data_IF_574546514337
#
_entry.id   IF_574546514337
#
_cell.length_a   1.000
_cell.length_b   1.000
_cell.length_c   1.000
_cell.angle_alpha   90.00
_cell.angle_beta   90.00
_cell.angle_gamma   90.00
#
_symmetry.space_group_name_H-M   'P 1'
#
loop_
_entity.id
_entity.type
_entity.pdbx_description
1 polymer ?
#
# COMPACT_ATOMS: atom_id res chain seq x y z
N UNK A 1 -14.73 11.31 17.75
CA UNK A 1 -13.53 12.01 16.63
C UNK A 1 -13.20 13.26 16.96
N UNK A 2 -11.68 13.58 16.82
CA UNK A 2 -10.98 14.86 16.65
C UNK A 2 -10.96 15.11 15.47
N UNK A 3 -11.61 16.37 15.35
CA UNK A 3 -11.58 17.37 14.48
C UNK A 3 -10.27 18.17 14.11
N UNK A 4 -9.64 18.31 13.01
CA UNK A 4 -8.47 19.22 12.88
C UNK A 4 -8.57 19.97 11.91
N UNK A 5 -7.99 20.91 11.84
CA UNK A 5 -7.44 22.73 11.12
C UNK A 5 -6.74 22.27 9.80
N UNK A 6 -6.72 22.24 8.57
CA UNK A 6 -5.05 22.01 7.94
C UNK A 6 -4.01 23.07 7.88
N UNK A 7 -4.23 23.70 8.68
CA UNK A 7 -3.05 24.94 8.02
C UNK A 7 -1.47 24.43 8.81
N UNK A 8 -1.83 24.11 10.18
CA UNK A 8 0.17 23.95 10.94
C UNK A 8 0.08 22.60 11.08
N UNK A 9 1.52 22.52 10.61
CA UNK A 9 2.47 21.08 10.67
C UNK A 9 2.25 20.39 12.12
N UNK A 10 2.57 21.32 13.03
CA UNK A 10 2.41 20.97 14.35
C UNK A 10 1.59 22.34 15.32
N UNK A 11 1.54 21.71 16.65
CA UNK A 11 1.13 22.37 17.02
C UNK A 11 -0.78 21.81 17.77
N UNK A 12 -1.06 22.22 18.52
CA UNK A 12 -2.75 22.26 18.84
C UNK A 12 -3.34 21.88 17.89
N UNK A 13 -4.31 20.86 17.35
CA UNK A 13 -5.24 20.96 16.43
C UNK A 13 -4.65 20.31 15.24
N UNK A 14 -3.42 20.18 15.54
CA UNK A 14 -2.56 19.72 13.93
C UNK A 14 -2.97 18.38 14.16
N UNK A 15 -2.53 17.81 12.79
CA UNK A 15 -2.13 16.08 12.38
C UNK A 15 -1.35 15.22 13.51
N UNK A 16 0.11 16.34 13.28
CA UNK A 16 1.23 15.68 13.87
C UNK A 16 0.61 16.06 15.71
N UNK A 17 -0.23 16.62 16.04
CA UNK A 17 0.10 16.54 17.23
C UNK A 17 -1.54 14.76 17.56
N UNK A 18 -2.27 14.73 16.80
CA UNK A 18 -3.27 13.93 17.18
C UNK A 18 -2.47 12.65 16.71
N UNK A 19 -2.11 12.45 15.40
CA UNK A 19 -0.76 11.20 15.44
C UNK A 19 0.31 10.71 16.23
N UNK A 20 0.80 11.91 17.47
CA UNK A 20 1.61 11.72 18.35
C UNK A 20 0.68 10.80 19.92
N UNK A 21 -0.22 11.50 19.78
CA UNK A 21 -0.99 11.28 21.31
C UNK A 21 -1.08 9.75 21.14
N UNK A 22 -0.49 9.29 22.78
CA UNK A 22 -0.89 7.42 22.81
C UNK A 22 -2.28 7.03 23.08
N UNK A 23 -3.19 7.65 23.39
CA UNK A 23 -4.43 7.43 23.18
C UNK A 23 -5.31 7.21 21.93
N UNK A 24 -5.87 6.02 21.93
CA UNK A 24 -6.46 5.05 20.58
C UNK A 24 -7.61 7.02 19.73
N UNK A 25 -6.98 7.24 18.73
CA UNK A 25 -7.95 8.23 18.04
C UNK A 25 -8.39 8.03 16.65
N UNK A 26 -9.98 8.48 15.87
CA UNK A 26 -10.45 8.57 14.88
C UNK A 26 -10.01 10.24 14.47
N UNK A 27 -9.07 10.27 13.95
CA UNK A 27 -8.70 11.62 13.40
C UNK A 27 -9.56 12.02 11.69
N UNK A 28 -9.94 13.17 11.92
CA UNK A 28 -10.98 13.67 11.11
C UNK A 28 -10.41 14.94 10.69
N UNK A 29 -11.26 15.73 9.42
CA UNK A 29 -10.66 17.15 9.65
C UNK A 29 -11.56 18.08 8.82
N UNK A 30 -11.38 19.12 9.51
CA UNK A 30 -12.98 19.59 9.68
C UNK A 30 -12.97 20.77 8.03
N UNK A 31 -12.19 20.85 7.55
CA UNK A 31 -11.95 21.64 6.43
C UNK A 31 -10.60 20.41 5.37
N UNK A 32 -11.36 20.97 4.30
CA UNK A 32 -10.31 20.74 3.12
C UNK A 32 -8.96 21.70 2.89
N UNK A 33 -7.73 20.89 2.92
CA UNK A 33 -6.64 21.57 2.56
C UNK A 33 -5.03 20.33 2.35
N UNK A 34 -4.26 21.80 2.74
CA UNK A 34 -2.94 20.84 2.27
C UNK A 34 -2.22 21.01 3.13
N UNK A 35 -1.75 19.98 4.35
CA UNK A 35 -0.71 20.28 5.27
C UNK A 35 0.58 19.81 4.56
N UNK A 36 1.73 20.78 4.71
CA UNK A 36 2.66 21.06 4.52
C UNK A 36 3.49 20.37 5.44
N UNK A 37 4.22 18.92 5.51
CA UNK A 37 4.85 18.70 6.46
C UNK A 37 6.44 19.04 6.41
N UNK A 38 7.04 19.59 7.64
CA UNK A 38 8.19 20.28 7.46
C UNK A 38 9.58 18.97 7.74
N UNK A 39 8.60 18.06 8.52
CA UNK A 39 9.59 16.45 8.73
C UNK A 39 8.52 15.72 8.67
N UNK A 40 9.33 13.98 8.93
CA UNK A 40 8.61 12.80 8.25
C UNK A 40 7.51 13.37 9.80
N UNK A 41 6.19 12.79 9.76
CA UNK A 41 5.17 12.67 11.03
C UNK A 41 4.69 11.32 11.47
N UNK A 42 5.48 10.85 12.56
CA UNK A 42 5.20 10.32 13.10
C UNK A 42 3.96 9.72 13.76
N UNK A 43 3.47 8.44 13.13
CA UNK A 43 1.86 7.63 13.26
C UNK A 43 2.01 6.52 14.73
N UNK A 44 1.51 6.70 16.04
CA UNK A 44 1.72 6.30 16.94
C UNK A 44 0.32 4.71 16.68
N UNK A 45 0.65 3.72 18.20
CA UNK A 45 -0.48 2.77 17.94
C UNK A 45 -1.98 3.28 18.25
N UNK A 46 -3.08 2.49 17.33
CA UNK A 46 -4.32 2.88 17.53
C UNK A 46 -5.07 4.54 16.71
N UNK A 47 -4.45 4.23 15.18
CA UNK A 47 -4.71 5.54 14.69
C UNK A 47 -5.75 5.35 13.75
N UNK A 48 -6.85 6.21 13.41
CA UNK A 48 -7.51 6.02 12.42
C UNK A 48 -7.25 8.04 11.92
N UNK A 49 -7.05 7.41 10.43
CA UNK A 49 -6.81 9.22 9.76
C UNK A 49 -7.79 8.99 8.59
N UNK A 50 -8.76 9.88 8.59
CA UNK A 50 -9.84 9.65 7.81
C UNK A 50 -9.80 11.16 7.11
N UNK A 51 -9.73 11.40 6.08
CA UNK A 51 -9.57 12.31 5.20
C UNK A 51 -10.84 11.89 4.17
N UNK A 52 -12.37 11.02 4.53
CA UNK A 52 -13.05 11.33 4.17
C UNK A 52 -13.92 12.74 4.55
N UNK A 53 -14.90 13.16 3.46
CA UNK A 53 -15.97 14.27 3.71
C UNK A 53 -14.90 15.35 3.38
N UNK A 54 -13.70 15.45 2.95
CA UNK A 54 -12.66 16.42 2.82
C UNK A 54 -11.72 16.11 2.26
N UNK A 55 -11.20 17.12 1.11
CA UNK A 55 -10.22 17.14 -0.08
C UNK A 55 -8.34 17.19 1.29
N UNK A 56 -8.04 15.90 1.40
CA UNK A 56 -6.67 16.66 2.93
C UNK A 56 -5.23 15.90 1.52
N UNK A 57 -4.40 16.80 1.82
CA UNK A 57 -2.86 16.98 0.86
C UNK A 57 -2.31 16.70 1.82
N UNK A 58 -1.05 16.06 1.72
CA UNK A 58 0.05 15.55 2.23
C UNK A 58 1.28 15.93 1.45
N UNK A 59 2.20 17.41 1.70
CA UNK A 59 3.25 17.56 0.89
C UNK A 59 4.58 17.50 1.14
N UNK A 60 5.76 17.63 1.71
CA UNK A 60 7.13 18.28 1.89
C UNK A 60 7.94 16.91 2.57
N UNK A 61 6.97 15.93 3.37
CA UNK A 61 7.09 14.82 4.04
C UNK A 61 5.90 13.80 4.25
N UNK A 62 6.64 12.29 4.09
CA UNK A 62 5.08 11.67 4.43
C UNK A 62 5.56 11.04 5.92
N UNK A 63 4.31 10.04 5.92
CA UNK A 63 3.79 9.40 7.39
C UNK A 63 5.37 8.44 7.68
N UNK A 64 5.91 8.07 8.77
CA UNK A 64 6.20 7.21 9.28
C UNK A 64 5.73 5.97 10.91
N UNK A 65 5.47 5.12 9.98
CA UNK A 65 4.99 3.65 11.17
C UNK A 65 5.93 3.26 11.80
N UNK A 66 6.37 3.78 12.79
CA UNK A 66 7.32 2.31 13.63
C UNK A 66 7.12 2.09 14.73
N UNK A 67 7.24 0.91 14.98
CA UNK A 67 6.96 0.10 16.15
C UNK A 67 5.35 0.28 16.60
N UNK A 68 4.21 0.08 15.69
CA UNK A 68 3.00 0.64 15.73
C UNK A 68 2.11 -0.48 15.37
N UNK A 69 1.00 -0.27 15.72
CA UNK A 69 -0.08 -1.58 15.45
C UNK A 69 -1.59 -0.42 15.21
N UNK A 70 -2.49 -1.55 14.45
CA UNK A 70 -3.70 -0.80 14.45
C UNK A 70 -4.09 0.45 13.65
N UNK A 71 -3.13 0.51 12.69
CA UNK A 71 -3.34 2.03 12.21
C UNK A 71 -4.32 2.15 10.73
N UNK A 72 -5.52 2.81 10.65
CA UNK A 72 -6.28 3.01 8.97
C UNK A 72 -5.54 4.60 8.61
N UNK A 73 -5.09 4.56 7.29
CA UNK A 73 -4.58 5.55 6.82
C UNK A 73 -5.66 5.62 5.40
N UNK A 74 -6.78 6.43 5.44
CA UNK A 74 -7.87 6.37 4.42
C UNK A 74 -8.48 7.82 3.95
N UNK A 75 -8.56 7.55 2.72
CA UNK A 75 -8.85 9.08 1.91
C UNK A 75 -7.97 10.24 1.83
N UNK A 76 -7.10 10.17 1.61
CA UNK A 76 -5.70 10.85 1.82
C UNK A 76 -5.30 11.50 0.51
N UNK A 77 -4.42 12.25 0.17
CA UNK A 77 -3.46 12.64 -1.11
C UNK A 77 -2.33 12.95 -0.93
N UNK A 78 -1.51 11.74 -1.05
CA UNK A 78 0.21 12.60 -1.11
C UNK A 78 0.77 12.94 -2.23
N UNK A 79 1.20 13.93 -2.26
CA UNK A 79 2.25 14.69 -3.80
C UNK A 79 3.34 15.54 -3.28
N UNK A 80 4.50 15.55 -3.92
CA UNK A 80 5.33 16.33 -3.73
C UNK A 80 6.35 16.47 -2.47
N UNK A 81 7.03 14.79 -2.34
CA UNK A 81 7.57 14.69 -1.11
C UNK A 81 8.87 14.86 -1.90
N UNK A 82 9.73 15.98 -0.78
CA UNK A 82 11.22 15.92 -1.18
C UNK A 82 12.05 15.64 -0.02
N UNK A 83 13.43 15.17 -0.59
CA UNK A 83 14.45 15.44 0.24
C UNK A 83 15.22 13.84 0.32
N UNK A 84 16.11 13.73 1.21
CA UNK A 84 16.22 12.09 1.15
C UNK A 84 15.51 11.75 2.22
N UNK A 85 15.23 9.74 1.63
CA UNK A 85 14.51 9.49 1.81
C UNK A 85 12.92 9.51 2.40
N UNK A 86 12.39 10.59 1.65
CA UNK A 86 11.12 11.09 1.70
C UNK A 86 10.23 9.93 0.97
N UNK A 87 9.87 8.83 1.15
CA UNK A 87 8.40 7.89 0.90
C UNK A 87 7.56 8.83 1.34
N UNK A 88 6.24 8.56 0.94
CA UNK A 88 4.91 8.83 1.16
C UNK A 88 4.70 8.34 2.58
N UNK A 89 4.69 6.98 2.56
CA UNK A 89 4.27 6.09 3.44
C UNK A 89 5.39 5.11 3.95
N UNK A 90 5.96 5.36 5.28
CA UNK A 90 6.88 4.24 5.21
C UNK A 90 6.14 3.58 6.66
N UNK A 91 6.33 2.29 6.30
CA UNK A 91 5.96 0.85 7.30
C UNK A 91 7.54 0.52 8.06
N UNK A 92 8.37 0.47 8.84
CA UNK A 92 9.23 0.12 9.54
C UNK A 92 10.06 0.93 10.75
N UNK A 93 10.23 0.13 11.25
CA UNK A 93 10.28 -1.06 11.47
C UNK A 93 8.99 -1.63 12.53
N UNK A 94 9.25 -3.03 12.63
CA UNK A 94 8.14 -3.99 13.49
C UNK A 94 6.97 -3.07 13.26
N UNK A 95 6.18 -2.96 12.79
CA UNK A 95 5.14 -2.37 12.69
C UNK A 95 3.63 -3.52 12.00
N UNK A 96 2.82 -3.45 12.70
CA UNK A 96 1.45 -4.62 12.28
C UNK A 96 0.31 -4.18 11.92
N UNK A 97 -0.89 -4.73 11.61
CA UNK A 97 -2.10 -4.68 11.31
C UNK A 97 -2.58 -3.36 10.95
N UNK A 98 -2.12 -3.05 9.77
CA UNK A 98 -2.06 -1.32 9.30
C UNK A 98 -2.59 -1.61 7.52
N UNK A 99 -3.74 -0.88 7.01
CA UNK A 99 -4.66 -0.71 6.72
C UNK A 99 -4.55 1.24 5.87
N UNK A 100 -4.23 0.68 4.93
CA UNK A 100 -3.91 2.19 3.98
C UNK A 100 -5.09 1.78 2.96
N UNK A 101 -5.79 2.99 2.53
CA UNK A 101 -7.22 2.79 1.69
C UNK A 101 -7.59 3.91 1.27
N UNK A 102 -8.00 3.83 -0.35
CA UNK A 102 -8.14 5.05 -0.93
C UNK A 102 -7.33 5.91 -0.91
N UNK A 103 -6.21 6.04 -0.77
CA UNK A 103 -5.29 7.24 -0.66
C UNK A 103 -4.71 7.00 -2.34
N UNK A 104 -4.45 8.65 -2.77
CA UNK A 104 -3.82 9.02 -4.17
C UNK A 104 -2.33 8.94 -3.65
N UNK A 105 -1.41 8.69 -4.69
CA UNK A 105 0.49 8.67 -4.31
C UNK A 105 0.69 8.80 -5.12
N UNK A 106 1.83 10.13 -5.55
CA UNK A 106 2.61 10.69 -6.74
C UNK A 106 4.00 11.67 -5.86
N UNK A 107 4.45 11.26 -6.97
CA UNK A 107 5.39 12.39 -7.11
C UNK A 107 6.24 12.82 -5.89
N UNK A 108 6.79 11.61 -5.13
CA UNK A 108 8.29 11.83 -4.20
C UNK A 108 9.26 11.44 -4.54
N UNK A 109 10.15 11.15 -3.84
CA UNK A 109 11.79 12.17 -4.56
C UNK A 109 12.24 10.37 -4.27
N UNK A 110 12.09 9.55 -3.51
CA UNK A 110 12.18 8.13 -3.41
C UNK A 110 10.95 7.00 -3.54
N UNK A 111 10.24 6.63 -2.72
CA UNK A 111 9.59 5.68 -2.84
C UNK A 111 7.81 6.00 -2.90
N UNK A 112 6.61 5.59 -3.13
CA UNK A 112 5.32 5.82 -2.58
C UNK A 112 5.20 5.02 -1.41
N UNK A 113 5.37 4.07 -1.06
CA UNK A 113 5.18 2.68 0.08
C UNK A 113 6.05 2.16 0.27
N UNK A 114 6.47 2.44 1.81
CA UNK A 114 7.89 1.32 1.63
C UNK A 114 7.32 0.08 2.99
N UNK A 115 7.27 -1.00 2.88
CA UNK A 115 6.82 -1.91 3.90
C UNK A 115 8.10 -2.79 4.14
N UNK A 116 8.64 -2.33 5.35
CA UNK A 116 10.44 -3.30 5.62
C UNK A 116 10.56 -3.66 7.10
N UNK A 117 11.61 -4.43 7.58
CA UNK A 117 12.20 -4.69 8.60
C UNK A 117 11.01 -4.77 9.43
N UNK A 118 10.59 -6.28 9.27
CA UNK A 118 9.43 -6.87 9.90
C UNK A 118 8.49 -6.77 10.16
N UNK A 119 7.59 -5.56 9.24
CA UNK A 119 6.58 -5.30 9.26
C UNK A 119 5.73 -5.86 8.49
N UNK A 120 4.52 -6.63 9.05
CA UNK A 120 3.74 -7.30 8.52
C UNK A 120 1.87 -6.96 9.13
N UNK A 121 1.32 -8.28 8.14
CA UNK A 121 -0.16 -7.69 8.58
C UNK A 121 -0.47 -6.59 7.94
N UNK A 122 0.13 -5.95 6.91
CA UNK A 122 -0.31 -5.10 6.01
C UNK A 122 -1.49 -5.02 4.82
N UNK A 123 -2.23 -4.66 4.77
CA UNK A 123 -3.71 -4.18 3.46
C UNK A 123 -3.45 -2.91 2.90
N UNK A 124 -3.47 -2.98 1.96
CA UNK A 124 -3.29 -1.62 0.69
C UNK A 124 -4.46 -2.06 -0.14
N UNK A 125 -5.54 -0.89 -0.12
CA UNK A 125 -6.52 -1.18 -0.98
C UNK A 125 -6.93 -0.23 -1.91
N UNK A 126 -7.60 -0.06 -3.02
CA UNK A 126 -8.13 1.07 -3.50
C UNK A 126 -7.13 2.13 -3.70
N UNK A 127 -6.27 1.94 -3.54
CA UNK A 127 -5.22 3.36 -3.62
C UNK A 127 -5.15 3.68 -5.17
N UNK A 128 -4.69 4.66 -5.80
CA UNK A 128 -3.81 5.22 -6.96
C UNK A 128 -2.34 5.79 -6.86
N UNK A 129 -1.58 5.04 -7.35
CA UNK A 129 -0.19 5.21 -7.32
C UNK A 129 0.34 5.44 -8.88
N UNK A 130 0.54 6.73 -8.86
CA UNK A 130 1.11 7.38 -10.11
C UNK A 130 1.67 8.47 -10.77
N UNK A 131 2.59 8.41 -11.97
CA UNK A 131 3.85 9.36 -12.20
C UNK A 131 4.52 9.66 -11.05
N UNK A 132 5.74 8.02 -10.47
CA UNK A 132 6.59 8.17 -9.83
C UNK A 132 7.14 7.13 -10.10
N UNK A 133 8.62 6.73 -9.65
CA UNK A 133 10.19 5.84 -10.05
C UNK A 133 9.55 4.35 -9.58
N UNK A 134 9.02 4.81 -7.83
CA UNK A 134 9.60 3.27 -7.64
C UNK A 134 8.13 3.51 -6.34
N UNK A 135 7.46 2.30 -7.09
CA UNK A 135 6.28 2.88 -6.49
C UNK A 135 5.99 1.92 -5.16
N UNK A 136 6.41 0.60 -5.58
CA UNK A 136 6.05 0.25 -3.65
C UNK A 136 6.83 -0.99 -3.41
N UNK A 137 7.94 -0.88 -2.19
CA UNK A 137 8.81 -1.69 -1.76
C UNK A 137 8.35 -2.69 -0.86
N UNK A 138 8.31 -3.76 -0.64
CA UNK A 138 8.75 -4.84 0.56
C UNK A 138 9.58 -5.46 0.36
N UNK A 139 10.56 -5.12 1.98
CA UNK A 139 11.53 -5.89 2.09
C UNK A 139 12.77 -5.04 1.60
N UNK A 140 13.58 -4.47 2.35
CA UNK A 140 14.59 -3.49 1.85
C UNK A 140 15.85 -3.72 0.84
N UNK A 141 16.43 -5.28 1.85
CA UNK A 141 17.76 -5.76 1.31
C UNK A 141 18.08 -7.04 1.14
N UNK A 142 18.67 -7.82 0.62
CA UNK A 142 18.80 -8.94 0.61
C UNK A 142 19.45 -9.64 1.76
N UNK A 143 19.75 -8.37 3.10
CA UNK A 143 20.22 -9.27 3.99
C UNK A 143 19.33 -9.21 5.38
N UNK A 144 18.15 -8.73 4.55
CA UNK A 144 17.16 -8.16 6.03
C UNK A 144 16.72 -9.66 5.85
N UNK A 145 16.71 -11.10 6.45
CA UNK A 145 16.72 -12.42 6.62
C UNK A 145 15.40 -12.55 7.61
N UNK A 146 15.24 -11.88 8.52
CA UNK A 146 14.26 -11.32 9.23
C UNK A 146 12.56 -11.24 8.47
N UNK A 147 12.50 -10.53 7.19
CA UNK A 147 11.48 -9.99 6.56
C UNK A 147 10.72 -11.12 6.11
N UNK A 148 10.87 -12.37 6.08
CA UNK A 148 10.32 -13.69 5.49
C UNK A 148 9.30 -13.48 6.53
N UNK A 149 8.96 -12.55 7.60
CA UNK A 149 7.56 -12.98 8.05
C UNK A 149 6.54 -11.98 7.75
N UNK A 150 7.35 -11.16 6.72
CA UNK A 150 6.65 -10.01 6.15
C UNK A 150 5.08 -10.55 5.23
N UNK A 151 3.93 -10.12 5.64
CA UNK A 151 2.64 -10.54 4.77
C UNK A 151 1.97 -8.90 4.44
N UNK A 152 1.95 -9.23 3.33
CA UNK A 152 0.73 -8.09 2.66
C UNK A 152 -0.70 -8.54 1.97
N UNK A 153 -1.27 -7.60 1.47
CA UNK A 153 -2.16 -7.96 0.58
C UNK A 153 -2.57 -6.62 0.04
N UNK A 154 -2.66 -6.11 -1.07
CA UNK A 154 -2.75 -5.32 -2.28
C UNK A 154 -3.98 -5.89 -2.90
N UNK A 155 -4.76 -4.96 -2.70
CA UNK A 155 -5.98 -5.01 -3.83
C UNK A 155 -7.15 -3.81 -4.39
N UNK A 156 -7.42 -4.14 -5.58
CA UNK A 156 -8.28 -3.01 -6.26
C UNK A 156 -7.22 -1.78 -6.40
N UNK A 157 -5.86 -1.71 -6.08
CA UNK A 157 -5.66 -0.53 -6.24
C UNK A 157 -5.04 -0.15 -8.00
N UNK A 158 -4.98 0.83 -8.15
CA UNK A 158 -4.51 1.13 -9.46
C UNK A 158 -3.06 2.18 -9.67
N UNK A 159 -2.49 0.97 -10.26
CA UNK A 159 -0.80 1.96 -11.01
C UNK A 159 -0.55 2.64 -12.22
N UNK A 160 -0.76 3.65 -12.34
CA UNK A 160 -0.99 4.09 -13.54
C UNK A 160 0.56 5.24 -14.01
N UNK A 161 1.12 4.75 -14.89
CA UNK A 161 2.67 5.75 -15.24
C UNK A 161 3.65 5.72 -14.19
N UNK A 162 3.23 4.87 -13.06
CA UNK A 162 4.66 4.48 -12.54
C UNK A 162 5.29 3.74 -13.20
N UNK A 163 7.49 3.45 -12.98
CA UNK A 163 8.14 3.36 -13.68
C UNK A 163 8.46 1.70 -13.31
N UNK A 164 8.30 1.12 -12.05
CA UNK A 164 9.08 0.35 -11.30
C UNK A 164 8.53 -0.26 -9.75
N UNK A 165 7.96 -1.50 -9.30
CA UNK A 165 7.69 -2.03 -8.03
C UNK A 165 6.50 -2.17 -7.81
N UNK A 166 5.60 -2.88 -8.45
CA UNK A 166 4.13 -2.89 -8.19
C UNK A 166 3.29 -4.16 -7.59
N UNK A 167 4.26 -4.96 -6.44
CA UNK A 167 5.63 -4.61 -5.76
C UNK A 167 6.86 -5.15 -6.29
N UNK A 168 7.94 -4.47 -6.15
CA UNK A 168 8.99 -5.31 -6.14
C UNK A 168 9.03 -5.96 -4.59
N UNK A 169 9.41 -7.52 -4.29
CA UNK A 169 9.08 -7.94 -2.74
C UNK A 169 10.56 -9.00 -2.78
N UNK A 170 11.08 -8.67 -1.37
CA UNK A 170 12.03 -9.65 -0.99
C UNK A 170 11.73 -10.42 0.50
N UNK A 171 11.81 -11.74 0.38
CA UNK A 171 11.21 -12.39 1.53
C UNK A 171 9.65 -12.71 1.66
N UNK A 172 9.25 -11.67 1.60
CA UNK A 172 7.47 -11.77 1.88
C UNK A 172 6.59 -12.33 1.48
N UNK A 173 5.61 -12.75 1.80
CA UNK A 173 4.33 -13.75 1.37
C UNK A 173 3.43 -11.99 0.78
N UNK A 174 3.04 -11.84 -0.35
CA UNK A 174 2.09 -10.77 -1.05
C UNK A 174 1.47 -11.69 -1.82
N UNK A 175 0.05 -11.10 -1.38
CA UNK A 175 -1.30 -11.50 -2.53
C UNK A 175 -1.45 -10.53 -3.23
N UNK A 176 -1.87 -10.36 -3.75
CA UNK A 176 -2.05 -9.69 -5.46
C UNK A 176 -3.60 -9.69 -5.90
N UNK A 177 -4.56 -9.38 -5.94
CA UNK A 177 -5.46 -9.30 -6.68
C UNK A 177 -6.41 -7.89 -6.91
N UNK A 178 -6.86 -8.36 -8.20
CA UNK A 178 -7.66 -7.10 -9.06
C UNK A 178 -7.21 -5.82 -8.75
N UNK A 179 -5.85 -5.82 -9.34
CA UNK A 179 -5.31 -4.40 -9.57
C UNK A 179 -5.76 -3.84 -10.64
N UNK A 180 -5.03 -2.94 -11.29
CA UNK A 180 -4.75 -2.49 -12.48
C UNK A 180 -3.52 -1.98 -12.36
N UNK A 181 -2.50 -2.24 -13.41
CA UNK A 181 -1.24 -1.67 -13.58
C UNK A 181 -1.33 -1.20 -14.85
N UNK A 182 -0.60 -0.43 -15.14
CA UNK A 182 -0.48 0.34 -16.71
C UNK A 182 0.88 1.16 -16.60
N UNK A 183 0.97 1.42 -18.26
CA UNK A 183 2.28 2.21 -19.13
C UNK A 183 3.47 2.22 -18.25
N UNK A 184 3.92 0.97 -17.22
CA UNK A 184 5.31 0.80 -16.39
C UNK A 184 6.49 1.22 -17.50
N UNK A 185 7.78 1.32 -16.88
CA UNK A 185 8.56 2.13 -17.37
C UNK A 185 10.03 0.77 -17.15
N UNK A 186 9.48 -0.12 -16.72
CA UNK A 186 10.58 -1.10 -16.84
C UNK A 186 10.17 -2.54 -16.34
N UNK A 187 9.53 -2.83 -15.33
CA UNK A 187 8.78 -4.02 -14.89
C UNK A 187 7.32 -3.69 -13.95
N UNK A 188 6.15 -4.56 -14.63
CA UNK A 188 5.19 -4.71 -12.98
C UNK A 188 5.69 -4.93 -12.30
N UNK A 189 5.92 -6.25 -11.50
CA UNK A 189 5.95 -6.57 -10.78
C UNK A 189 7.64 -7.39 -10.19
N UNK A 190 8.09 -7.16 -9.35
CA UNK A 190 9.50 -8.31 -9.06
C UNK A 190 9.35 -9.39 -8.08
N UNK A 191 9.76 -10.25 -8.09
CA UNK A 191 9.76 -11.17 -7.26
C UNK A 191 11.49 -11.57 -6.86
N UNK A 192 11.79 -10.54 -5.89
CA UNK A 192 13.76 -10.87 -5.85
C UNK A 192 13.89 -11.85 -4.95
N UNK A 193 14.47 -12.76 -3.96
CA UNK A 193 14.76 -13.82 -3.49
C UNK A 193 14.01 -13.99 -1.77
N UNK A 194 13.56 -15.13 -2.12
CA UNK A 194 12.72 -15.66 -1.27
C UNK A 194 11.01 -15.13 -1.11
N UNK A 195 10.85 -14.47 -2.25
CA UNK A 195 9.40 -13.21 -2.03
C UNK A 195 8.43 -14.85 -2.84
N UNK A 196 6.94 -14.36 -2.42
CA UNK A 196 6.16 -15.22 -2.41
C UNK A 196 4.87 -14.78 -2.86
N UNK A 197 4.18 -14.88 -4.51
CA UNK A 197 3.59 -13.73 -4.56
C UNK A 197 2.78 -14.49 -5.56
N UNK A 198 1.14 -14.64 -4.75
CA UNK A 198 0.04 -15.10 -5.47
C UNK A 198 -0.74 -13.54 -6.14
N UNK A 199 -0.66 -14.18 -7.57
CA UNK A 199 -1.16 -13.41 -8.20
C UNK A 199 -2.30 -13.44 -8.84
N UNK A 200 -3.49 -12.54 -8.46
CA UNK A 200 -5.23 -13.33 -9.00
C UNK A 200 -6.11 -11.94 -9.29
N UNK A 201 -6.25 -12.86 -10.93
CA UNK A 201 -7.44 -11.72 -11.29
C UNK A 201 -6.90 -10.57 -11.65
N UNK A 202 -5.34 -9.94 -11.51
CA UNK A 202 -5.18 -8.18 -11.93
C UNK A 202 -5.09 -8.14 -13.30
N UNK A 203 -5.36 -6.84 -13.81
CA UNK A 203 -4.97 -6.31 -15.18
C UNK A 203 -3.95 -5.74 -15.70
N UNK A 204 -3.04 -6.32 -16.17
CA UNK A 204 -1.70 -5.64 -16.81
C UNK A 204 -1.78 -5.07 -18.28
N UNK A 205 -1.97 -3.64 -18.38
CA UNK A 205 -2.14 -3.11 -19.31
C UNK A 205 -0.35 -2.38 -19.87
N UNK A 206 0.28 -3.12 -21.25
CA UNK A 206 1.54 -2.74 -21.33
C UNK A 206 1.51 -1.26 -22.00
N UNK A 207 2.15 -0.21 -21.85
CA UNK A 207 3.03 0.38 -22.39
C UNK A 207 3.83 0.23 -23.65
N UNK A 208 5.30 0.99 -23.44
CA UNK A 208 6.82 0.85 -24.08
C UNK A 208 7.30 -0.54 -23.34
N UNK A 209 7.18 -0.33 -22.40
CA UNK A 209 7.57 -1.93 -21.56
C UNK A 209 7.06 -2.79 -21.62
N UNK A 210 6.55 -4.29 -22.08
CA UNK A 210 6.10 -5.38 -22.12
C UNK A 210 6.43 -6.39 -20.72
N UNK A 211 7.85 -6.33 -20.15
CA UNK A 211 7.87 -7.19 -19.06
C UNK A 211 7.01 -6.92 -17.51
N UNK A 212 5.67 -8.05 -17.45
CA UNK A 212 5.13 -7.78 -16.27
C UNK A 212 5.69 -8.31 -15.03
N UNK A 213 6.23 -9.53 -15.22
CA UNK A 213 6.95 -10.15 -14.10
C UNK A 213 8.00 -10.17 -13.98
N UNK A 214 8.87 -9.70 -13.29
CA UNK A 214 10.57 -9.55 -13.17
C UNK A 214 11.48 -10.53 -11.66
N UNK A 215 12.13 -11.55 -12.61
CA UNK A 215 12.64 -12.31 -11.29
C UNK A 215 14.00 -11.43 -11.46
N UNK A 216 14.73 -11.38 -9.99
CA UNK A 216 15.81 -10.90 -9.15
C UNK A 216 16.48 -11.73 -8.32
N UNK A 217 17.80 -12.55 -8.75
CA UNK A 217 18.47 -13.41 -7.88
C UNK A 217 19.50 -12.42 -7.01
N UNK A 218 19.17 -12.75 -5.69
CA UNK A 218 20.20 -12.15 -4.91
C UNK A 218 20.83 -13.08 -3.68
N UNK A 219 21.27 -12.83 -3.37
CA UNK A 219 22.39 -14.01 -2.22
C UNK A 219 21.27 -13.45 -0.75
N UNK A 220 20.75 -14.17 0.03
CA UNK A 220 20.59 -13.56 1.25
C UNK A 220 21.89 -13.52 2.34
N UNK A 221 21.67 -13.41 3.29
CA UNK A 221 22.84 -13.58 4.25
C UNK A 221 22.85 -14.88 4.65
N UNK A 222 21.75 -15.47 4.89
CA UNK A 222 22.07 -16.73 5.60
C UNK A 222 21.59 -17.94 4.58
N UNK A 223 22.41 -17.91 3.39
CA UNK A 223 22.27 -18.58 2.36
C UNK A 223 23.63 -19.13 1.61
N UNK A 224 23.72 -20.36 1.28
CA UNK A 224 24.80 -20.11 0.65
C UNK A 224 24.82 -19.96 -0.88
N UNK A 225 23.69 -19.87 -1.65
CA UNK A 225 23.73 -19.81 -3.20
C UNK A 225 22.56 -18.39 -3.24
N UNK A 226 22.58 -17.69 -4.46
CA UNK A 226 21.54 -16.70 -4.72
C UNK A 226 19.93 -17.58 -5.14
N UNK A 227 19.33 -16.58 -4.85
CA UNK A 227 17.51 -17.41 -4.90
C UNK A 227 17.16 -16.12 -5.37
N UNK A 228 15.90 -16.13 -6.40
CA UNK A 228 14.88 -14.92 -6.95
C UNK A 228 13.54 -15.89 -6.26
N UNK A 229 12.21 -14.84 -6.09
CA UNK A 229 11.05 -15.58 -5.62
C UNK A 229 10.51 -15.94 -6.86
N UNK A 230 9.23 -16.53 -6.20
CA UNK A 230 8.14 -16.93 -7.08
C UNK A 230 6.97 -16.43 -7.15
N UNK A 231 6.38 -15.79 -8.53
CA UNK A 231 5.00 -15.34 -8.86
C UNK A 231 4.20 -16.58 -9.08
N UNK A 232 2.77 -17.11 -8.39
CA UNK A 232 1.89 -17.85 -9.41
C UNK A 232 0.58 -16.84 -9.46
N UNK A 233 0.86 -16.74 -11.06
CA UNK A 233 -0.48 -16.14 -11.50
C UNK A 233 -1.72 -17.08 -12.01
N UNK A 234 -3.15 -16.33 -11.64
CA UNK A 234 -4.47 -17.55 -11.48
C UNK A 234 -5.19 -15.98 -12.24
N UNK A 235 -5.75 -16.30 -13.65
CA UNK A 235 -6.53 -15.30 -13.84
C UNK A 235 -6.55 -13.91 -14.50
N UNK A 236 -5.01 -13.93 -14.20
CA UNK A 236 -4.55 -12.47 -14.95
C UNK A 236 -4.96 -12.05 -16.55
N UNK A 237 -5.22 -10.94 -15.79
CA UNK A 237 -5.07 -10.42 -17.45
C UNK A 237 -4.30 -9.82 -18.41
N UNK A 238 -3.82 -9.65 -19.32
CA UNK A 238 -2.70 -9.50 -20.07
C UNK A 238 -2.86 -8.43 -21.30
N UNK A 239 -2.56 -6.81 -21.57
CA UNK A 239 -3.48 -6.17 -22.78
C UNK A 239 -2.01 -5.67 -22.79
N UNK A 240 -2.44 -5.21 -24.00
CA UNK A 240 -0.85 -4.59 -24.58
C UNK A 240 0.13 -5.27 -25.61
N UNK A 241 -0.02 -6.66 -25.63
CA UNK A 241 1.22 -7.36 -25.80
C UNK A 241 2.09 -7.28 -24.35
N UNK A 242 1.97 -7.71 -22.94
CA UNK A 242 2.42 -7.41 -21.78
C UNK A 242 2.77 -8.98 -21.81
N UNK A 243 3.90 -9.09 -21.47
CA UNK A 243 4.83 -10.38 -21.21
C UNK A 243 5.03 -10.93 -20.07
N UNK A 244 4.05 -12.19 -19.61
CA UNK A 244 4.13 -12.85 -18.04
C UNK A 244 5.30 -13.48 -18.81
N UNK A 245 6.67 -13.08 -18.38
CA UNK A 245 8.09 -13.43 -18.39
C UNK A 245 7.82 -14.81 -16.86
N UNK A 246 7.90 -16.39 -18.03
CA UNK A 246 7.42 -17.39 -16.48
C UNK A 246 8.90 -17.31 -15.94
N UNK A 247 8.94 -18.14 -14.81
CA UNK A 247 9.97 -17.92 -13.69
C UNK A 247 11.36 -19.17 -14.55
N UNK A 248 12.22 -18.79 -14.25
CA UNK A 248 13.14 -20.29 -14.68
C UNK A 248 13.07 -21.06 -14.00
N UNK A 249 12.06 -22.50 -14.08
CA UNK A 249 12.14 -23.32 -13.21
C UNK A 249 10.66 -23.46 -13.35
N UNK A 250 10.53 -25.18 -13.06
CA UNK A 250 9.14 -25.65 -12.44
C UNK A 250 8.89 -25.44 -11.40
N UNK A 251 7.50 -24.94 -10.87
CA UNK A 251 7.25 -24.82 -9.49
C UNK A 251 6.10 -24.14 -9.27
N UNK A 252 4.99 -24.67 -9.41
CA UNK A 252 3.57 -24.07 -9.01
C UNK A 252 3.42 -24.66 -7.65
N UNK A 253 4.16 -25.03 -6.79
CA UNK A 253 4.31 -25.62 -5.33
C UNK A 253 4.94 -24.70 -4.61
N UNK A 254 5.62 -23.84 -4.84
CA UNK A 254 6.58 -22.58 -4.49
C UNK A 254 6.23 -21.12 -3.35
N UNK A 255 4.83 -21.16 -3.90
CA UNK A 255 4.38 -19.74 -3.23
C UNK A 255 2.74 -20.52 -1.80
N UNK A 256 2.78 -19.45 -0.94
CA UNK A 256 1.71 -19.89 0.54
C UNK A 256 0.73 -19.61 -0.33
N UNK A 257 -0.10 -20.40 0.60
CA UNK A 257 -1.70 -20.60 0.36
C UNK A 257 -2.24 -19.49 0.67
N UNK A 258 -3.20 -19.13 -0.10
CA UNK A 258 -4.24 -17.09 0.53
C UNK A 258 -5.02 -18.04 2.18
N UNK A 259 -5.92 -19.22 1.74
CA UNK A 259 -6.96 -19.92 2.50
C UNK A 259 -6.11 -19.88 3.46
N UNK A 260 -4.78 -20.47 4.18
CA UNK A 260 -4.18 -20.66 5.81
C UNK A 260 -4.18 -19.34 6.17
N UNK A 261 -4.44 -18.02 5.65
CA UNK A 261 -3.91 -16.84 6.18
C UNK A 261 -5.40 -15.73 6.60
N UNK A 262 -6.22 -16.34 5.68
CA UNK A 262 -7.82 -15.97 5.69
C UNK A 262 -8.50 -16.53 4.85
N UNK A 263 -10.07 -16.41 5.32
CA UNK A 263 -10.98 -17.48 4.61
C UNK A 263 -11.62 -17.05 3.65
N UNK A 264 -11.75 -16.14 3.81
CA UNK A 264 -12.64 -15.00 2.38
C UNK A 264 -12.52 -14.06 1.87
N UNK A 265 -12.32 -13.52 0.68
CA UNK A 265 -11.88 -12.12 0.06
C UNK A 265 -12.87 -12.15 -0.95
N UNK A 266 -12.84 -10.75 -1.10
CA UNK A 266 -14.23 -10.31 -2.54
C UNK A 266 -12.75 -10.73 -3.76
N UNK A 267 -13.37 -11.20 -4.17
CA UNK A 267 -12.34 -11.11 -6.26
C UNK A 267 -13.44 -11.27 -6.92
N UNK A 268 -13.09 -10.79 -8.03
CA UNK A 268 -14.17 -10.95 -9.46
C UNK A 268 -13.02 -11.32 -10.48
N UNK A 269 -13.42 -11.63 -11.66
CA UNK A 269 -12.74 -11.80 -12.67
C UNK A 269 -12.23 -10.70 -13.33
N UNK A 270 -10.81 -11.10 -13.97
CA UNK A 270 -10.59 -9.73 -14.64
C UNK A 270 -11.41 -9.32 -15.88
N UNK A 271 -11.81 -7.84 -16.20
CA UNK A 271 -12.64 -7.99 -17.24
C UNK A 271 -12.84 -6.45 -17.41
N UNK A 272 -12.90 -5.84 -18.57
CA UNK A 272 -13.08 -4.44 -18.84
C UNK A 272 -14.06 -3.35 -17.96
N UNK A 273 -15.25 -4.25 -17.55
CA UNK A 273 -16.02 -3.53 -15.95
C UNK A 273 -15.09 -3.26 -15.45
N UNK A 274 -14.15 -4.20 -14.77
CA UNK A 274 -13.41 -4.24 -13.65
C UNK A 274 -12.16 -3.00 -13.57
N UNK A 275 -11.58 -3.57 -15.11
CA UNK A 275 -10.87 -1.72 -15.07
C UNK A 275 -11.17 -0.84 -15.45
N UNK A 276 -12.37 -0.32 -16.05
CA UNK A 276 -13.07 0.85 -15.71
C UNK A 276 -13.30 1.31 -14.63
N UNK A 277 -14.22 0.55 -13.65
CA UNK A 277 -14.27 0.59 -12.04
C UNK A 277 -12.88 0.78 -11.03
N UNK A 278 -11.79 0.35 -11.40
CA UNK A 278 -10.52 0.64 -11.11
C UNK A 278 -9.97 2.03 -11.24
N UNK A 279 -10.38 2.35 -12.58
CA UNK A 279 -9.33 4.12 -12.83
C UNK A 279 -10.84 4.88 -11.96
N UNK A 280 -11.85 4.90 -11.82
CA UNK A 280 -13.26 5.38 -11.11
C UNK A 280 -12.49 6.06 -10.43
N UNK A 281 -13.06 4.50 -9.04
CA UNK A 281 -13.12 4.24 -7.72
C UNK A 281 -11.68 3.80 -7.00
N UNK A 282 -10.45 4.21 -7.48
CA UNK A 282 -9.38 4.29 -6.69
C UNK A 282 -9.00 5.83 -6.70
N UNK A 283 -8.13 5.57 -5.40
CA UNK A 283 -7.47 7.03 -4.67
C UNK A 283 -8.31 7.47 -3.55
N UNK A 284 -7.98 9.11 -4.01
CA UNK A 284 -8.57 10.00 -2.97
C UNK A 284 -10.06 9.75 -3.55
N UNK A 285 -11.46 9.77 -2.97
CA UNK A 285 -12.51 9.89 -3.58
C UNK A 285 -13.29 10.74 -2.71
N UNK A 286 -14.43 11.80 -3.59
CA UNK A 286 -15.46 13.08 -2.79
C UNK A 286 -16.51 11.62 -1.95
N UNK A 287 -16.37 10.91 -0.87
CA UNK A 287 -17.05 10.52 -0.03
C UNK A 287 -16.98 10.61 1.11
N UNK A 288 -18.58 10.95 1.98
CA UNK A 288 -19.21 11.23 2.90
C UNK A 288 -18.55 10.33 3.81
N UNK A 289 -17.51 11.70 5.42
CA UNK A 289 -17.76 10.42 6.64
C UNK A 289 -18.53 9.33 7.33
N UNK A 290 -18.43 8.33 7.47
CA UNK A 290 -19.62 7.53 7.84
C UNK A 290 -20.67 8.40 9.20
N UNK A 291 -21.17 7.99 9.22
CA UNK A 291 -22.25 8.79 10.55
C UNK A 291 -21.71 7.79 11.48
N UNK A 292 -22.13 9.22 12.66
CA UNK A 292 -21.37 8.52 13.86
C UNK A 292 -22.70 7.91 14.74
N UNK A 293 -22.29 6.55 14.78
CA UNK A 293 -23.31 5.44 15.18
C UNK A 293 -23.64 5.56 16.96
N UNK A 294 -22.88 6.86 17.46
CA UNK A 294 -23.09 6.83 18.66
C UNK A 294 -24.25 7.40 19.27
N UNK A 295 -25.34 8.05 18.56
CA UNK A 295 -26.38 8.29 18.83
C UNK A 295 -27.20 7.08 19.30
N UNK A 296 -27.33 5.73 19.03
CA UNK A 296 -28.15 4.20 18.78
C UNK A 296 -28.22 3.83 19.96
N UNK A 297 -27.12 4.01 21.42
CA UNK A 297 -27.40 3.33 22.51
C UNK A 297 -27.81 4.62 23.59
N UNK A 298 -28.40 5.34 23.68
CA UNK A 298 -29.61 6.01 24.53
C UNK A 298 -30.70 5.87 24.23
N UNK A 299 -31.49 4.92 24.70
CA UNK A 299 -32.89 4.63 24.26
C UNK A 299 -33.46 3.53 24.88
N UNK A 300 -33.03 2.87 25.71
CA UNK A 300 -33.13 1.40 26.43
C UNK A 300 -33.33 1.84 27.91
N UNK A 301 -33.45 2.64 28.50
CA UNK A 301 -33.92 2.79 29.87
C UNK A 301 -35.09 3.59 30.25
N UNK A 302 -36.38 2.74 30.42
CA UNK A 302 -37.99 2.50 31.21
C UNK A 302 -39.09 1.25 30.21
N UNK A 303 -38.80 0.74 31.41
CA UNK A 303 -39.83 0.23 32.14
C UNK A 303 -38.99 -1.01 33.27
#
# INVERSE_FOLDING_TARGET
MTNLVPHADDGCGSLREGCRRAKPLWIIFAVSGTIRLSSPLRVSSYKTIDGRGQKIKLTGKGLQLRECEHVIICNLQFEGGTGPDADAIQIKPKSRHIWIDRCSLSNFSDGLIDITRESTDITVSRCRLSNHDKAMLIGAGCNDCNDRCIRVTIHHCFFNGTRQRHPRVRFGKVHLYNNYTRNWGIYAVCASVESQIVSQCNIYEAGQKKVVFKYLTEKAADRDHGSSGFVKSEGDLFLNGAQPCPANGSGGERVFKVQDHYPKWTMERASVALKEALQVCTGWQAVPIPADKSGAIRGAAAT
#
